data_IF_307852074382
#
_entry.id   IF_307852074382
#
_cell.length_a   1.000
_cell.length_b   1.000
_cell.length_c   1.000
_cell.angle_alpha   90.00
_cell.angle_beta   90.00
_cell.angle_gamma   90.00
#
_symmetry.space_group_name_H-M   'P 1'
#
loop_
_entity.id
_entity.type
_entity.pdbx_description
1 polymer ?
#
# COMPACT_ATOMS: atom_id res chain seq x y z
N UNK A 1 1.92 19.53 -34.63
CA UNK A 1 1.14 19.58 -36.21
C UNK A 1 0.88 17.79 -36.27
N UNK A 2 1.48 16.88 -36.76
CA UNK A 2 1.70 15.46 -37.37
C UNK A 2 0.91 14.74 -36.37
N UNK A 3 1.15 14.78 -35.07
CA UNK A 3 0.66 14.11 -34.09
C UNK A 3 -0.89 14.41 -33.26
N UNK A 4 -0.75 15.73 -33.53
CA UNK A 4 -2.30 16.67 -33.12
C UNK A 4 -3.48 15.60 -34.06
N UNK A 5 -2.83 15.92 -35.11
CA UNK A 5 -3.82 15.22 -36.24
C UNK A 5 -4.34 13.68 -36.16
N UNK A 6 -3.48 13.17 -36.08
CA UNK A 6 -3.47 11.91 -35.42
C UNK A 6 -4.31 11.39 -34.73
N UNK A 7 -3.87 12.08 -33.20
CA UNK A 7 -4.92 12.29 -32.05
C UNK A 7 -6.65 12.43 -32.32
N UNK A 8 -6.55 13.41 -33.11
CA UNK A 8 -7.79 14.09 -33.54
C UNK A 8 -8.89 12.55 -34.42
N UNK A 9 -8.42 12.14 -35.25
CA UNK A 9 -8.17 10.93 -36.26
C UNK A 9 -8.64 9.59 -35.25
N UNK A 10 -7.38 9.53 -34.36
CA UNK A 10 -7.92 8.42 -33.52
C UNK A 10 -9.44 8.98 -32.52
N UNK A 11 -9.67 9.79 -31.92
CA UNK A 11 -10.43 10.18 -31.51
C UNK A 11 -11.58 9.95 -31.68
N UNK A 12 -11.88 10.56 -33.28
CA UNK A 12 -13.67 10.43 -34.36
C UNK A 12 -13.71 8.62 -33.92
N UNK A 13 -13.00 7.64 -33.92
CA UNK A 13 -12.96 6.41 -34.45
C UNK A 13 -13.62 6.01 -32.97
N UNK A 14 -13.29 6.52 -31.67
CA UNK A 14 -13.82 6.04 -30.23
C UNK A 14 -15.21 5.55 -30.85
N UNK A 15 -16.27 6.77 -31.31
CA UNK A 15 -17.73 6.44 -31.87
C UNK A 15 -17.52 5.29 -32.13
N UNK A 16 -16.64 4.70 -33.11
CA UNK A 16 -17.23 3.71 -34.34
C UNK A 16 -18.09 2.53 -33.53
N UNK A 17 -19.45 2.10 -33.99
CA UNK A 17 -19.73 0.84 -33.65
C UNK A 17 -19.37 -0.68 -34.00
N UNK A 18 -18.12 -0.56 -34.65
CA UNK A 18 -17.20 -1.77 -35.03
C UNK A 18 -16.18 -2.16 -33.98
N UNK A 19 -16.30 -3.10 -33.08
CA UNK A 19 -15.42 -3.44 -32.18
C UNK A 19 -13.94 -3.53 -32.88
N UNK A 20 -13.65 -4.25 -33.38
CA UNK A 20 -12.26 -4.51 -34.03
C UNK A 20 -12.07 -2.90 -34.37
N UNK A 21 -12.69 -2.15 -34.95
CA UNK A 21 -12.12 -0.96 -35.01
C UNK A 21 -11.40 -0.19 -33.69
N UNK A 22 -12.32 -0.57 -32.81
CA UNK A 22 -11.96 0.17 -31.42
C UNK A 22 -11.10 -0.43 -31.11
N UNK A 23 -11.30 -1.88 -30.90
CA UNK A 23 -9.52 -2.22 -30.29
C UNK A 23 -8.57 -1.88 -30.74
N UNK A 24 -8.24 -1.48 -32.72
CA UNK A 24 -7.15 -0.71 -33.11
C UNK A 24 -6.81 0.56 -32.49
N UNK A 25 -7.97 1.17 -32.40
CA UNK A 25 -7.88 2.55 -31.93
C UNK A 25 -7.47 2.32 -30.31
N UNK A 26 -8.07 1.67 -29.82
CA UNK A 26 -7.41 1.54 -28.15
C UNK A 26 -5.84 0.85 -27.59
N UNK A 27 -5.27 0.16 -28.81
CA UNK A 27 -3.95 -0.22 -29.39
C UNK A 27 -3.37 1.35 -29.50
N UNK A 28 -3.60 2.06 -30.66
CA UNK A 28 -2.82 2.88 -30.77
C UNK A 28 -2.67 4.05 -29.59
N UNK A 29 -3.94 4.20 -28.95
CA UNK A 29 -3.79 4.70 -27.78
C UNK A 29 -2.94 5.11 -26.87
N UNK A 30 -3.44 3.33 -26.42
CA UNK A 30 -2.21 2.35 -25.40
C UNK A 30 -1.00 3.18 -25.54
N UNK A 31 -0.49 3.44 -26.91
CA UNK A 31 0.91 3.56 -27.16
C UNK A 31 1.44 4.82 -27.21
N UNK A 32 0.65 5.89 -27.24
CA UNK A 32 0.88 7.26 -26.83
C UNK A 32 0.87 7.13 -25.13
N UNK A 33 0.70 6.57 -24.54
CA UNK A 33 0.79 6.18 -23.02
C UNK A 33 -0.17 7.71 -22.47
N UNK A 34 0.35 8.07 -21.48
CA UNK A 34 -0.48 8.51 -19.81
C UNK A 34 -0.39 10.23 -20.68
N UNK A 35 0.35 10.47 -21.65
CA UNK A 35 0.30 11.83 -22.13
C UNK A 35 -0.85 12.24 -22.58
N UNK A 36 -1.57 11.09 -23.17
CA UNK A 36 -2.78 11.00 -23.84
C UNK A 36 -4.01 11.43 -23.02
N UNK A 37 -3.85 11.47 -21.74
CA UNK A 37 -5.24 11.42 -20.47
C UNK A 37 -6.00 12.64 -20.66
N UNK A 38 -5.19 13.88 -20.30
CA UNK A 38 -5.99 15.02 -20.54
C UNK A 38 -6.81 15.34 -21.91
N UNK A 39 -6.33 15.12 -23.11
CA UNK A 39 -6.95 14.95 -24.22
C UNK A 39 -8.17 14.19 -23.90
N UNK A 40 -7.87 13.06 -23.52
CA UNK A 40 -9.43 12.18 -23.43
C UNK A 40 -10.03 12.42 -22.54
N UNK A 41 -9.78 12.93 -21.80
CA UNK A 41 -10.84 14.44 -20.45
C UNK A 41 -11.54 14.63 -21.04
N UNK A 42 -10.90 15.37 -21.76
CA UNK A 42 -11.37 16.73 -22.68
C UNK A 42 -12.38 16.65 -23.83
N UNK A 43 -12.08 15.50 -23.93
CA UNK A 43 -12.90 14.76 -25.06
C UNK A 43 -14.59 14.46 -24.58
N UNK A 44 -13.86 13.46 -23.17
CA UNK A 44 -14.90 13.17 -22.64
C UNK A 44 -16.09 14.29 -21.87
N UNK A 45 -15.78 15.45 -21.66
CA UNK A 45 -15.90 16.59 -21.19
C UNK A 45 -17.10 17.16 -22.31
N UNK A 46 -16.67 17.06 -23.73
CA UNK A 46 -17.85 17.45 -24.46
C UNK A 46 -18.25 16.37 -24.88
N UNK A 47 -18.18 15.25 -24.83
CA UNK A 47 -19.22 14.07 -25.57
C UNK A 47 -20.40 14.28 -24.60
N UNK A 48 -21.49 14.07 -25.77
CA UNK A 48 -23.32 13.94 -24.86
C UNK A 48 -23.17 12.40 -24.69
N UNK A 49 -22.46 10.91 -25.91
CA UNK A 49 -23.18 10.05 -26.04
C UNK A 49 -22.22 9.21 -24.60
N UNK A 50 -23.11 8.50 -23.86
CA UNK A 50 -22.95 7.99 -22.85
C UNK A 50 -22.26 6.68 -22.89
N UNK A 51 -22.03 6.11 -24.48
CA UNK A 51 -21.19 5.05 -24.72
C UNK A 51 -19.83 5.39 -25.05
N UNK A 52 -19.71 6.50 -25.42
CA UNK A 52 -18.45 7.09 -25.87
C UNK A 52 -17.67 7.51 -24.71
N UNK A 53 -18.57 8.09 -23.71
CA UNK A 53 -17.93 8.22 -22.46
C UNK A 53 -17.12 7.06 -21.58
N UNK A 54 -18.19 6.09 -21.90
CA UNK A 54 -17.81 4.86 -21.31
C UNK A 54 -16.59 4.09 -21.72
N UNK A 55 -16.70 4.35 -22.90
CA UNK A 55 -15.24 3.43 -23.82
C UNK A 55 -14.15 4.66 -23.93
N UNK A 56 -14.53 6.06 -23.21
CA UNK A 56 -13.05 6.48 -23.00
C UNK A 56 -12.86 6.76 -21.66
N UNK A 57 -13.54 6.63 -20.70
CA UNK A 57 -13.24 6.02 -19.50
C UNK A 57 -12.44 4.44 -18.91
N UNK A 58 -12.44 3.75 -19.71
CA UNK A 58 -12.32 2.45 -20.28
C UNK A 58 -10.87 2.38 -20.71
N UNK A 59 -10.41 3.62 -21.17
CA UNK A 59 -9.28 3.83 -21.86
C UNK A 59 -8.09 4.23 -21.32
N UNK A 60 -8.86 5.58 -20.36
CA UNK A 60 -8.11 6.21 -19.31
C UNK A 60 -7.95 5.14 -18.00
N UNK A 61 -8.76 4.51 -17.47
CA UNK A 61 -8.58 3.42 -16.73
C UNK A 61 -7.43 2.33 -17.40
N UNK A 62 -7.08 1.87 -18.84
CA UNK A 62 -6.48 1.04 -18.94
C UNK A 62 -4.64 1.63 -18.98
N UNK A 63 -4.26 3.37 -19.23
CA UNK A 63 -3.70 3.74 -19.59
C UNK A 63 -2.94 3.77 -17.81
N UNK A 64 -3.67 4.07 -17.00
CA UNK A 64 -3.24 4.43 -15.58
C UNK A 64 -3.05 2.66 -15.21
N UNK A 65 -3.51 2.19 -15.37
CA UNK A 65 -3.25 0.64 -14.71
C UNK A 65 -2.38 0.35 -15.56
N UNK A 66 -1.98 0.07 -16.86
CA UNK A 66 -0.53 0.41 -17.11
C UNK A 66 0.62 0.54 -16.64
N UNK A 67 0.07 2.43 -16.87
CA UNK A 67 1.53 2.70 -15.74
C UNK A 67 1.66 2.21 -14.45
N UNK A 68 0.59 1.63 -13.88
CA UNK A 68 0.85 1.32 -12.22
C UNK A 68 1.29 -0.14 -12.04
N UNK A 69 1.19 -0.64 -13.49
CA UNK A 69 2.16 -1.94 -13.34
C UNK A 69 3.37 -1.67 -14.05
N UNK A 70 4.02 -0.94 -14.58
CA UNK A 70 5.14 -0.34 -14.73
C UNK A 70 5.94 -0.18 -13.30
N UNK A 71 5.35 0.79 -12.80
CA UNK A 71 6.05 1.44 -11.66
C UNK A 71 6.34 0.75 -10.29
N UNK A 72 5.37 -0.18 -10.52
CA UNK A 72 5.16 -1.55 -9.18
C UNK A 72 6.60 -2.33 -9.79
N UNK A 73 6.46 -3.04 -11.28
CA UNK A 73 7.90 -3.49 -11.45
C UNK A 73 8.93 -2.85 -11.24
N UNK A 74 8.85 -1.85 -10.93
CA UNK A 74 10.49 -1.12 -11.44
C UNK A 74 10.31 -0.64 -9.74
N UNK A 75 9.55 -0.72 -9.06
CA UNK A 75 9.64 -0.84 -7.50
C UNK A 75 10.04 -1.83 -7.15
N UNK A 76 9.18 -2.90 -7.66
CA UNK A 76 9.80 -4.17 -7.21
C UNK A 76 10.87 -5.27 -7.38
N UNK A 77 11.29 -4.41 -8.66
CA UNK A 77 13.32 -5.12 -9.12
C UNK A 77 14.38 -3.58 -8.35
N UNK A 78 13.95 -2.39 -7.90
CA UNK A 78 14.99 -2.21 -6.85
C UNK A 78 15.57 -3.08 -5.24
N UNK A 79 16.40 -2.76 -5.34
CA UNK A 79 17.11 -3.40 -4.38
C UNK A 79 16.77 -2.84 -2.88
N UNK A 80 16.39 -1.89 -2.75
CA UNK A 80 15.99 -1.03 -1.86
C UNK A 80 14.46 -0.71 -2.27
N UNK A 81 13.60 -1.57 -1.59
CA UNK A 81 12.10 -1.57 -1.87
C UNK A 81 11.54 -0.45 -1.06
N UNK A 82 11.31 1.05 -1.03
CA UNK A 82 10.92 1.90 0.11
C UNK A 82 9.26 1.86 0.38
N UNK A 83 8.78 1.44 1.42
CA UNK A 83 7.63 0.59 1.95
C UNK A 83 6.28 1.82 1.59
N UNK A 84 6.76 3.31 1.77
CA UNK A 84 5.95 4.36 2.25
C UNK A 84 5.76 4.14 0.56
N UNK A 85 6.61 4.30 -0.87
CA UNK A 85 6.43 4.28 -1.96
C UNK A 85 5.76 3.08 -2.60
N UNK A 86 5.41 1.71 -1.70
CA UNK A 86 4.97 1.01 -2.10
C UNK A 86 3.89 1.05 -1.80
N UNK A 87 2.93 1.28 -0.82
CA UNK A 87 1.60 1.87 -0.20
C UNK A 87 1.46 2.67 -0.74
N UNK A 88 2.01 3.89 -1.41
CA UNK A 88 1.04 4.91 -2.40
C UNK A 88 1.08 4.21 -3.55
N UNK A 89 2.21 3.34 -4.39
CA UNK A 89 1.85 3.04 -5.57
C UNK A 89 -0.13 1.71 -5.73
N UNK A 90 0.27 1.33 -4.17
CA UNK A 90 -1.01 0.51 -4.15
C UNK A 90 -2.29 1.50 -3.88
N UNK A 91 -2.13 2.45 -3.36
CA UNK A 91 -3.85 3.56 -3.30
C UNK A 91 -3.70 4.57 -4.28
N UNK A 92 -2.71 4.49 -5.42
CA UNK A 92 -3.04 4.72 -6.83
C UNK A 92 -3.72 4.19 -7.55
N UNK A 93 -3.82 2.79 -7.29
CA UNK A 93 -4.43 1.42 -8.20
C UNK A 93 -6.44 2.04 -7.74
N UNK A 94 -6.58 2.51 -6.45
CA UNK A 94 -7.94 3.25 -6.19
C UNK A 94 -8.64 4.57 -6.46
N UNK A 95 -7.02 5.22 -6.51
CA UNK A 95 -7.19 6.84 -6.64
C UNK A 95 -5.90 7.30 -7.66
N UNK A 96 -5.68 6.81 -8.92
CA UNK A 96 -5.18 7.31 -10.28
C UNK A 96 -4.29 8.62 -9.95
N UNK A 97 -5.21 9.50 -9.34
CA UNK A 97 -5.12 11.32 -9.60
C UNK A 97 -4.34 11.18 -7.91
N UNK A 98 -3.96 10.48 -7.29
CA UNK A 98 -3.71 10.38 -5.98
C UNK A 98 -2.22 11.45 -5.61
N UNK A 99 -2.54 13.08 -4.93
CA UNK A 99 -1.05 13.80 -4.90
C UNK A 99 -0.73 13.77 -3.81
N UNK A 100 0.17 13.22 -3.67
CA UNK A 100 1.75 12.74 -3.04
C UNK A 100 1.61 13.49 -1.94
N UNK A 101 2.18 15.03 -2.81
CA UNK A 101 2.30 15.93 -1.72
C UNK A 101 2.12 16.40 -0.47
N UNK A 102 0.67 16.26 -0.43
CA UNK A 102 0.04 16.61 1.29
C UNK A 102 0.54 15.49 1.90
N UNK A 103 0.45 13.54 1.68
CA UNK A 103 0.56 12.69 2.02
C UNK A 103 1.96 13.05 2.60
N UNK A 104 2.93 13.28 2.12
CA UNK A 104 4.79 13.38 2.45
C UNK A 104 4.83 14.59 3.39
N UNK A 105 3.82 15.54 3.22
CA UNK A 105 3.85 16.51 4.22
C UNK A 105 3.12 16.15 5.69
N UNK A 106 1.94 15.70 5.55
CA UNK A 106 1.35 14.82 6.99
C UNK A 106 2.26 13.87 7.33
N UNK A 107 3.14 12.73 6.68
CA UNK A 107 4.42 11.89 7.32
C UNK A 107 5.54 12.57 7.98
N UNK A 108 6.05 13.75 6.94
CA UNK A 108 7.40 14.75 8.15
C UNK A 108 6.25 15.29 9.34
N UNK A 109 5.41 15.86 8.82
CA UNK A 109 5.02 16.59 10.33
C UNK A 109 4.76 15.20 11.77
N UNK A 110 4.18 14.34 11.15
CA UNK A 110 4.10 13.00 12.52
C UNK A 110 5.89 12.48 12.95
N UNK A 111 6.51 12.36 11.68
CA UNK A 111 8.23 12.12 11.56
C UNK A 111 8.45 13.30 12.68
N UNK A 112 8.59 14.36 12.69
CA UNK A 112 9.33 15.44 13.26
C UNK A 112 9.04 15.51 14.84
N UNK A 113 7.47 15.16 14.81
CA UNK A 113 6.27 15.58 16.75
C UNK A 113 7.41 14.13 17.17
N UNK A 114 7.58 13.24 16.58
CA UNK A 114 8.03 12.03 17.35
C UNK A 114 9.63 12.11 17.43
N UNK A 115 10.15 12.94 16.27
CA UNK A 115 11.88 13.06 16.51
C UNK A 115 12.12 13.74 17.75
N UNK A 116 11.27 14.71 17.69
CA UNK A 116 11.66 16.11 18.57
C UNK A 116 11.62 15.21 20.23
N UNK A 117 10.82 14.59 20.64
CA UNK A 117 10.54 13.59 21.77
C UNK A 117 11.59 12.48 21.97
N UNK A 118 12.27 11.59 20.91
CA UNK A 118 13.65 10.99 20.69
C UNK A 118 14.74 11.51 21.44
N UNK A 119 15.80 10.42 22.02
CA UNK A 119 16.94 11.20 22.64
C UNK A 119 17.41 9.69 22.10
N UNK A 120 19.04 9.81 22.51
CA UNK A 120 19.68 8.57 22.27
C UNK A 120 19.70 7.76 23.52
N UNK A 121 18.83 7.82 24.77
CA UNK A 121 19.55 7.48 26.25
C UNK A 121 17.93 6.65 26.34
N UNK A 122 17.08 6.98 25.21
CA UNK A 122 15.35 6.01 25.14
C UNK A 122 15.84 4.54 24.66
N UNK A 123 15.37 3.87 25.75
CA UNK A 123 15.44 2.10 25.89
C UNK A 123 14.04 2.00 24.45
N UNK A 124 14.45 0.84 23.75
CA UNK A 124 13.93 0.43 22.70
C UNK A 124 12.11 0.70 22.91
N UNK A 125 11.71 0.16 24.43
CA UNK A 125 10.43 0.26 24.80
C UNK A 125 9.85 1.56 24.97
N UNK A 126 10.86 2.77 25.32
CA UNK A 126 10.70 3.87 25.57
C UNK A 126 10.32 4.27 24.22
N UNK A 127 11.10 4.08 23.36
CA UNK A 127 11.31 4.62 22.27
C UNK A 127 9.51 4.10 21.19
N UNK A 128 9.43 2.78 21.30
CA UNK A 128 7.92 2.38 21.15
C UNK A 128 6.92 3.57 22.10
N UNK A 129 6.89 3.89 23.26
CA UNK A 129 5.93 4.40 23.95
C UNK A 129 6.05 5.71 23.32
N UNK A 130 6.68 6.39 23.11
CA UNK A 130 7.11 7.70 22.50
C UNK A 130 5.95 7.98 20.98
N UNK A 131 6.10 6.90 19.99
CA UNK A 131 5.80 6.82 18.70
C UNK A 131 4.42 6.38 18.87
N UNK A 132 3.60 5.77 20.22
CA UNK A 132 2.59 5.12 20.24
C UNK A 132 2.13 6.33 21.04
N UNK A 133 2.34 7.43 21.84
CA UNK A 133 1.49 8.30 22.45
C UNK A 133 2.00 9.45 21.37
N UNK A 134 2.23 9.63 20.36
CA UNK A 134 2.31 10.71 18.96
C UNK A 134 0.87 10.20 18.19
N UNK A 135 1.29 8.80 17.64
CA UNK A 135 -0.02 8.07 16.68
C UNK A 135 -1.53 8.40 17.26
N UNK A 136 -1.20 7.26 18.60
CA UNK A 136 -2.54 7.62 18.74
C UNK A 136 -2.97 8.37 20.04
N UNK A 137 -2.52 9.09 20.44
CA UNK A 137 -2.97 9.89 21.96
C UNK A 137 -3.15 11.18 20.98
N UNK A 138 -1.72 11.41 20.48
CA UNK A 138 -1.70 13.37 20.12
C UNK A 138 -2.41 13.49 18.55
N UNK A 139 -2.14 12.28 17.57
CA UNK A 139 -2.73 12.37 16.47
C UNK A 139 -4.20 11.63 16.19
N UNK A 140 -4.68 10.58 17.33
CA UNK A 140 -6.09 10.37 17.47
C UNK A 140 -5.99 9.13 16.40
N UNK A 141 -4.87 8.41 15.57
CA UNK A 141 -5.24 7.53 15.11
C UNK A 141 -5.39 6.50 15.24
N UNK A 142 -6.32 5.19 14.59
CA UNK A 142 -7.49 4.58 15.45
C UNK A 142 -7.20 3.18 14.48
N UNK A 143 -6.90 2.08 14.60
CA UNK A 143 -6.58 0.78 14.21
C UNK A 143 -8.32 0.14 14.60
N UNK A 144 -8.82 -0.50 13.14
CA UNK A 144 -10.28 -1.68 13.40
C UNK A 144 -9.62 -2.97 13.14
N UNK A 145 -10.42 -3.70 13.40
CA UNK A 145 -10.10 -5.24 13.23
C UNK A 145 -10.66 -5.28 11.59
N UNK A 146 -9.67 -6.19 10.37
CA UNK A 146 -9.71 -6.09 9.34
C UNK A 146 -11.21 -6.33 8.88
N UNK A 147 -12.24 -5.25 7.78
CA UNK A 147 -13.20 -5.78 7.42
C UNK A 147 -12.97 -5.10 5.96
N UNK A 148 -13.76 -6.20 5.20
CA UNK A 148 -13.75 -6.06 3.96
C UNK A 148 -15.12 -5.07 3.07
N UNK A 149 -15.85 -4.56 3.74
CA UNK A 149 -16.86 -3.77 3.43
C UNK A 149 -16.45 -2.14 3.28
N UNK A 150 -15.27 -1.78 3.55
CA UNK A 150 -14.56 -0.57 2.99
C UNK A 150 -12.84 -0.80 3.00
N UNK A 151 -13.14 -0.58 1.64
CA UNK A 151 -11.70 -0.96 1.09
C UNK A 151 -10.99 0.71 1.69
N UNK A 152 -10.96 1.56 1.57
CA UNK A 152 -10.45 3.09 2.21
C UNK A 152 -9.97 3.12 3.43
N UNK A 153 -10.03 1.76 4.86
CA UNK A 153 -9.36 1.74 5.61
C UNK A 153 -7.74 0.58 5.25
N UNK A 154 -7.79 0.38 3.88
CA UNK A 154 -6.51 0.01 3.48
C UNK A 154 -5.62 1.01 2.73
N UNK A 155 -6.04 1.92 2.15
CA UNK A 155 -4.90 2.79 1.67
C UNK A 155 -4.19 3.71 2.67
N UNK A 156 -2.93 4.26 2.95
CA UNK A 156 -2.55 4.73 3.68
C UNK A 156 -2.65 6.07 3.15
N UNK A 157 -3.08 7.10 2.06
CA UNK A 157 -4.55 8.25 2.17
C UNK A 157 -5.27 8.72 2.80
N UNK A 158 -5.99 7.34 2.79
CA UNK A 158 -7.37 7.31 3.37
C UNK A 158 -7.30 7.28 5.15
N UNK A 159 -6.29 6.29 5.59
CA UNK A 159 -5.45 6.11 6.93
C UNK A 159 -5.74 7.86 7.35
N UNK A 160 -4.10 8.56 6.86
CA UNK A 160 -4.01 9.76 7.07
C UNK A 160 -5.05 10.91 7.25
N UNK A 161 -6.06 11.16 6.13
CA UNK A 161 -7.20 11.55 6.39
C UNK A 161 -8.59 11.60 7.21
N UNK A 162 -8.27 9.60 7.42
CA UNK A 162 -9.82 9.59 8.38
C UNK A 162 -9.53 9.42 9.96
N UNK A 163 -8.04 9.28 9.84
CA UNK A 163 -7.39 9.04 11.05
C UNK A 163 -7.65 7.48 11.61
N UNK A 164 -8.20 6.63 10.89
CA UNK A 164 -8.94 4.99 10.75
C UNK A 164 -7.86 4.56 9.44
N UNK A 165 -7.59 3.25 10.15
CA UNK A 165 -6.94 2.20 9.57
C UNK A 165 -7.51 0.85 10.28
N UNK A 166 -6.81 -0.08 9.26
CA UNK A 166 -7.18 -1.51 9.95
C UNK A 166 -5.41 -1.94 10.51
N UNK A 167 -5.41 -3.28 10.65
CA UNK A 167 -4.11 -3.77 10.99
C UNK A 167 -3.35 -3.92 10.26
N UNK A 168 -3.35 -3.64 8.77
CA UNK A 168 -2.51 -4.12 7.86
C UNK A 168 -2.21 -2.50 7.80
N UNK A 169 -2.68 -1.52 7.53
CA UNK A 169 -2.45 -0.14 6.96
C UNK A 169 -2.11 0.81 8.06
N UNK A 170 -2.18 0.32 9.61
CA UNK A 170 -1.60 0.95 10.56
C UNK A 170 -0.38 0.40 10.73
N UNK A 171 0.24 -1.25 10.54
CA UNK A 171 1.33 -2.05 10.48
C UNK A 171 2.38 -1.11 9.59
N UNK A 172 2.07 -1.13 8.40
CA UNK A 172 2.65 -0.24 7.23
C UNK A 172 2.63 1.41 7.95
N UNK A 173 1.93 1.78 8.43
CA UNK A 173 2.07 3.25 8.72
C UNK A 173 3.62 3.72 9.92
N UNK A 174 3.32 2.46 10.79
CA UNK A 174 3.71 2.37 11.76
C UNK A 174 5.49 1.94 11.40
N UNK A 175 5.06 0.84 10.64
CA UNK A 175 6.87 0.71 10.04
C UNK A 175 7.64 1.33 9.60
N UNK A 176 6.70 2.49 8.94
CA UNK A 176 6.90 3.74 7.33
C UNK A 176 7.65 4.73 8.78
N UNK A 177 6.89 5.13 10.03
CA UNK A 177 7.51 5.94 11.11
C UNK A 177 8.78 5.45 11.52
N UNK A 178 8.98 3.97 11.62
CA UNK A 178 10.23 2.89 12.35
C UNK A 178 11.21 3.45 11.14
N UNK A 179 11.02 3.01 9.93
CA UNK A 179 11.92 3.53 9.13
C UNK A 179 12.55 4.65 8.98
N UNK A 180 11.79 5.66 9.07
CA UNK A 180 12.09 7.28 8.77
C UNK A 180 12.48 7.92 10.08
N UNK A 181 12.94 6.82 10.74
CA UNK A 181 13.25 7.65 12.15
C UNK A 181 14.49 6.49 12.93
N UNK A 182 15.10 5.53 12.07
CA UNK A 182 15.98 4.59 12.03
C UNK A 182 15.82 3.58 13.35
N UNK A 183 14.63 3.34 13.60
CA UNK A 183 14.42 2.34 14.98
C UNK A 183 14.13 1.43 14.37
N UNK A 184 15.29 0.36 15.12
CA UNK A 184 15.08 -0.89 14.49
C UNK A 184 13.83 -2.26 15.15
N UNK A 185 12.97 -1.73 14.45
CA UNK A 185 11.41 -2.73 14.28
C UNK A 185 11.35 -2.80 12.94
N UNK A 186 10.51 -4.62 13.20
CA UNK A 186 10.37 -4.69 11.48
C UNK A 186 8.29 -5.49 11.72
N UNK A 187 7.93 -5.54 10.83
CA UNK A 187 6.82 -6.16 10.63
C UNK A 187 7.39 -7.77 10.75
N UNK A 188 6.30 -9.07 11.57
CA UNK A 188 6.16 -9.79 11.30
C UNK A 188 4.84 -10.59 10.90
N UNK A 189 4.65 -11.58 10.80
CA UNK A 189 3.52 -12.60 10.32
C UNK A 189 3.88 -13.46 11.19
N UNK A 190 2.33 -13.54 12.40
CA UNK A 190 1.97 -14.15 13.15
C UNK A 190 0.42 -14.36 12.67
N UNK A 191 -0.06 -16.12 12.66
CA UNK A 191 -1.18 -16.43 12.29
C UNK A 191 -2.27 -15.48 12.28
N UNK A 192 -2.81 -15.57 11.41
CA UNK A 192 -4.15 -13.99 11.49
C UNK A 192 -3.43 -12.16 11.99
N UNK A 193 -2.88 -12.52 11.92
CA UNK A 193 -2.12 -10.83 12.17
C UNK A 193 -1.01 -10.36 12.08
N UNK A 194 -0.79 -8.62 11.68
CA UNK A 194 0.78 -8.68 11.35
C UNK A 194 0.95 -8.17 12.90
N UNK A 195 2.07 -7.89 13.62
CA UNK A 195 2.68 -6.85 14.74
C UNK A 195 3.80 -6.46 14.58
N UNK A 196 4.51 -5.92 15.13
CA UNK A 196 5.63 -5.04 14.85
C UNK A 196 6.68 -5.64 15.79
N UNK A 197 7.90 -6.32 15.85
CA UNK A 197 9.04 -6.58 16.28
C UNK A 197 10.20 -5.77 16.73
N UNK A 198 10.08 -5.18 17.69
CA UNK A 198 11.24 -4.43 18.02
C UNK A 198 12.78 -5.54 18.31
N UNK A 199 13.80 -4.89 18.11
CA UNK A 199 14.59 -5.87 18.24
C UNK A 199 15.84 -5.45 19.17
N UNK A 200 16.94 -6.37 19.61
CA UNK A 200 17.98 -6.02 20.22
C UNK A 200 19.03 -5.12 18.77
N UNK A 201 19.79 -4.27 19.73
CA UNK A 201 20.51 -3.39 18.98
C UNK A 201 21.37 -3.63 18.12
N UNK A 202 21.63 -5.01 18.45
CA UNK A 202 23.37 -5.82 17.88
C UNK A 202 22.55 -6.43 16.47
N UNK A 203 21.05 -6.42 16.84
CA UNK A 203 20.53 -7.34 15.37
C UNK A 203 19.91 -6.19 14.46
N UNK A 204 20.37 -6.63 13.27
CA UNK A 204 19.93 -5.87 11.91
C UNK A 204 18.92 -7.09 11.01
N UNK A 205 17.86 -6.70 11.11
CA UNK A 205 16.53 -7.45 10.83
C UNK A 205 16.84 -7.73 9.12
N UNK A 206 16.59 -6.42 8.28
CA UNK A 206 17.28 -6.83 6.86
C UNK A 206 18.75 -8.08 7.09
N UNK A 207 19.50 -8.42 7.24
CA UNK A 207 20.42 -8.92 6.71
C UNK A 207 20.69 -10.57 7.23
N UNK A 208 19.12 -11.44 8.32
CA UNK A 208 19.56 -12.53 9.10
C UNK A 208 18.94 -13.29 8.49
N UNK A 209 19.32 -14.38 8.29
CA UNK A 209 18.70 -15.70 7.84
C UNK A 209 18.87 -16.62 8.86
N UNK A 210 18.83 -16.13 10.13
CA UNK A 210 18.92 -16.86 11.38
C UNK A 210 17.24 -16.89 12.27
N UNK A 211 17.22 -17.55 13.06
CA UNK A 211 16.05 -17.61 13.68
C UNK A 211 15.86 -15.85 14.86
N UNK A 212 15.35 -15.34 14.08
CA UNK A 212 15.20 -14.12 15.30
C UNK A 212 14.11 -14.21 16.46
N UNK A 213 13.80 -15.44 17.06
CA UNK A 213 13.10 -14.95 18.21
C UNK A 213 13.61 -14.64 19.41
N UNK A 214 15.03 -15.38 19.42
CA UNK A 214 16.24 -14.60 20.38
C UNK A 214 16.16 -13.47 20.47
N UNK A 215 16.22 -12.39 19.23
CA UNK A 215 16.33 -11.30 19.21
C UNK A 215 15.83 -10.04 19.44
N UNK A 216 14.16 -10.51 19.33
CA UNK A 216 13.43 -9.91 19.75
C UNK A 216 13.55 -9.34 21.38
N UNK A 217 13.13 -8.31 21.35
CA UNK A 217 12.61 -7.94 22.92
C UNK A 217 11.51 -7.69 23.28
N UNK A 218 10.49 -6.90 22.76
CA UNK A 218 9.19 -7.18 22.60
C UNK A 218 8.38 -7.16 20.95
N UNK A 219 7.16 -6.95 21.11
CA UNK A 219 6.13 -6.60 20.03
C UNK A 219 4.99 -5.34 20.61
N UNK A 220 4.53 -4.65 19.24
CA UNK A 220 3.30 -3.39 19.33
C UNK A 220 2.63 -3.96 18.49
N UNK A 221 1.52 -4.17 18.87
CA UNK A 221 0.15 -4.44 17.77
C UNK A 221 0.41 -2.82 17.42
N UNK A 222 0.01 -3.02 16.09
CA UNK A 222 -0.32 -1.38 15.20
C UNK A 222 -1.71 -0.24 15.09
N UNK A 223 -2.58 -1.66 15.97
CA UNK A 223 -3.64 -1.33 15.87
C UNK A 223 -4.21 -0.60 17.04
N UNK A 224 -3.68 -0.08 18.39
CA UNK A 224 -3.45 0.33 19.23
C UNK A 224 -2.39 0.78 20.35
N UNK A 225 -1.18 0.50 19.26
CA UNK A 225 -0.01 0.55 20.22
C UNK A 225 0.34 -0.20 21.60
N UNK A 226 -0.15 -1.41 21.89
CA UNK A 226 -0.46 -2.34 22.49
C UNK A 226 0.84 -3.57 22.80
N UNK A 227 1.51 -2.91 23.64
CA UNK A 227 3.42 -3.57 23.79
C UNK A 227 2.45 -4.95 24.26
N UNK A 228 3.62 -5.84 23.96
CA UNK A 228 3.87 -7.90 23.97
C UNK A 228 4.96 -7.94 24.75
N UNK A 229 4.66 -8.86 25.65
CA UNK A 229 6.19 -9.96 25.56
C UNK A 229 6.13 -11.05 25.24
N UNK A 230 7.36 -11.82 24.79
CA UNK A 230 7.11 -12.97 24.07
C UNK A 230 6.42 -14.28 24.76
N UNK A 231 6.38 -14.15 26.08
CA UNK A 231 4.96 -15.10 26.93
C UNK A 231 3.77 -14.30 26.34
N UNK A 232 3.42 -13.18 26.21
CA UNK A 232 1.98 -13.37 25.89
C UNK A 232 1.74 -13.50 24.02
N UNK A 233 2.79 -13.62 23.16
CA UNK A 233 2.98 -14.18 21.83
C UNK A 233 2.66 -15.86 21.99
N UNK A 234 3.64 -16.00 23.17
CA UNK A 234 3.25 -18.04 23.28
C UNK A 234 1.68 -18.33 23.63
N UNK A 235 1.17 -17.46 24.42
CA UNK A 235 -0.19 -17.72 24.82
C UNK A 235 -1.35 -17.24 23.82
N UNK A 236 -0.82 -16.54 22.80
CA UNK A 236 -1.77 -16.54 21.50
C UNK A 236 -1.44 -17.71 20.99
N UNK A 237 -0.25 -18.15 20.53
CA UNK A 237 -0.04 -19.85 19.88
C UNK A 237 -0.95 -20.45 20.46
N UNK A 238 -0.73 -21.17 21.42
CA UNK A 238 -1.30 -22.08 23.02
C UNK A 238 -2.96 -21.77 22.24
N UNK A 239 -3.39 -20.61 22.39
CA UNK A 239 -5.12 -20.28 22.00
C UNK A 239 -5.47 -20.75 20.77
N UNK A 240 -4.57 -20.22 20.34
CA UNK A 240 -5.42 -20.55 18.77
C UNK A 240 -4.60 -22.02 17.98
N UNK A 241 -3.84 -23.00 18.87
CA UNK A 241 -3.26 -23.93 18.31
C UNK A 241 -2.26 -24.61 17.37
N UNK A 242 -1.61 -23.60 17.31
CA UNK A 242 -0.61 -23.50 16.51
C UNK A 242 0.86 -23.53 16.87
N UNK A 243 1.44 -24.25 16.48
CA UNK A 243 2.63 -24.22 17.27
C UNK A 243 3.82 -23.37 16.14
N UNK A 244 4.47 -22.02 17.05
CA UNK A 244 5.27 -21.30 16.80
C UNK A 244 6.83 -21.79 15.67
N UNK A 245 6.61 -21.30 14.27
CA UNK A 245 8.06 -21.94 13.69
C UNK A 245 9.27 -20.54 13.85
N UNK A 246 9.87 -20.44 13.29
CA UNK A 246 11.22 -19.99 12.83
C UNK A 246 10.58 -18.25 12.38
N UNK A 247 9.82 -18.88 11.24
CA UNK A 247 9.17 -17.98 10.10
C UNK A 247 8.32 -17.08 10.41
N UNK A 248 7.45 -17.54 11.52
CA UNK A 248 6.42 -16.41 11.91
C UNK A 248 7.44 -15.29 13.08
N UNK A 249 8.62 -15.36 13.10
CA UNK A 249 9.55 -14.10 14.15
C UNK A 249 10.22 -13.58 13.09
N UNK A 250 9.93 -13.96 11.64
CA UNK A 250 11.30 -13.31 10.69
C UNK A 250 10.66 -12.25 10.62
N UNK A 251 11.26 -10.88 10.31
CA UNK A 251 11.27 -9.85 9.32
C UNK A 251 10.07 -9.80 8.03
N UNK A 252 9.00 -9.48 7.92
CA UNK A 252 8.53 -9.12 6.37
C UNK A 252 9.25 -8.30 5.14
N UNK A 253 9.72 -8.94 4.11
CA UNK A 253 10.31 -8.01 3.48
C UNK A 253 9.21 -7.10 2.80
N UNK A 254 9.58 -5.19 2.63
CA UNK A 254 8.54 -4.68 1.93
C UNK A 254 7.93 -5.10 0.76
N UNK A 255 8.58 -6.07 0.21
CA UNK A 255 7.82 -6.41 -0.98
C UNK A 255 6.64 -7.55 -0.22
N UNK A 256 6.52 -8.36 0.65
CA UNK A 256 5.96 -9.34 0.96
C UNK A 256 4.41 -8.43 1.91
N UNK A 257 5.33 -7.27 2.46
CA UNK A 257 3.87 -6.19 3.06
C UNK A 257 2.89 -5.69 2.25
N UNK A 258 3.53 -5.27 0.56
CA UNK A 258 2.80 -4.68 -0.13
C UNK A 258 2.14 -5.67 -0.91
N UNK A 259 2.77 -7.48 -1.13
CA UNK A 259 1.86 -8.28 -1.95
C UNK A 259 1.21 -8.38 -0.61
N UNK A 260 0.63 -8.36 0.78
CA UNK A 260 -0.56 -9.35 1.29
C UNK A 260 -1.18 -7.56 1.20
N UNK A 261 -1.17 -6.45 1.20
CA UNK A 261 -1.61 -5.41 1.28
C UNK A 261 -2.90 -5.75 0.24
N UNK A 262 -2.18 -5.77 -0.91
CA UNK A 262 -2.87 -5.92 -2.62
C UNK A 262 -3.70 -7.30 -2.19
N UNK A 263 -3.38 -8.15 -1.62
CA UNK A 263 -4.34 -9.58 -1.66
C UNK A 263 -5.42 -9.23 -0.82
N UNK A 264 -4.87 -8.36 0.72
CA UNK A 264 -6.14 -7.64 1.21
C UNK A 264 -7.24 -6.87 0.76
N UNK A 265 -6.93 -5.95 -0.12
CA UNK A 265 -7.65 -5.71 -0.78
C UNK A 265 -8.26 -5.64 -2.16
N UNK A 266 -7.87 -6.76 -2.54
CA UNK A 266 -8.53 -7.60 -3.48
C UNK A 266 -10.10 -8.35 -3.04
N UNK A 267 -9.72 -8.95 -1.45
CA UNK A 267 -10.68 -9.40 -0.85
C UNK A 267 -12.06 -8.41 -1.00
N UNK A 268 -11.79 -7.31 -0.58
CA UNK A 268 -12.84 -6.52 -1.15
C UNK A 268 -14.03 -6.26 -1.95
N UNK A 269 -12.66 -6.57 -3.15
CA UNK A 269 -13.46 -6.39 -4.31
C UNK A 269 -14.17 -7.98 -4.45
N UNK A 270 -14.39 -8.80 -4.34
CA UNK A 270 -15.55 -10.05 -3.74
C UNK A 270 -16.00 -10.01 -3.45
N UNK A 271 -16.82 -8.80 -2.61
CA UNK A 271 -17.76 -8.44 -1.69
C UNK A 271 -18.78 -7.43 -3.06
N UNK A 272 -18.26 -6.42 -3.59
CA UNK A 272 -18.87 -5.96 -4.79
C UNK A 272 -18.64 -6.25 -5.98
N UNK A 273 -18.83 -7.62 -6.25
CA UNK A 273 -18.91 -8.54 -7.16
C UNK A 273 -18.07 -7.77 -8.68
N UNK A 274 -17.07 -7.15 -8.22
CA UNK A 274 -16.22 -6.59 -9.53
C UNK A 274 -14.87 -7.54 -9.89
N UNK A 275 -15.11 -8.23 -10.64
CA UNK A 275 -14.32 -9.47 -11.56
C UNK A 275 -13.21 -8.83 -11.70
N UNK A 276 -13.18 -7.76 -12.55
CA UNK A 276 -12.01 -6.87 -13.00
C UNK A 276 -11.10 -6.55 -12.37
N UNK A 277 -12.17 -6.33 -11.09
CA UNK A 277 -10.54 -5.48 -10.31
C UNK A 277 -10.08 -6.69 -8.99
N UNK A 278 -10.80 -7.76 -9.17
CA UNK A 278 -10.58 -9.05 -8.60
C UNK A 278 -9.15 -9.22 -9.64
N UNK A 279 -9.26 -9.37 -10.79
CA UNK A 279 -8.33 -9.93 -12.14
C UNK A 279 -7.07 -8.87 -11.88
N UNK A 280 -7.01 -7.85 -12.01
CA UNK A 280 -5.87 -6.61 -12.08
C UNK A 280 -5.28 -5.80 -10.77
N UNK A 281 -6.26 -6.46 -9.58
CA UNK A 281 -4.94 -6.53 -8.39
C UNK A 281 -4.36 -7.64 -8.02
N UNK A 282 -4.92 -8.80 -8.63
CA UNK A 282 -4.61 -10.59 -8.34
C UNK A 282 -2.62 -10.18 -9.25
N UNK A 283 -3.10 -9.42 -10.41
CA UNK A 283 -2.18 -9.24 -11.44
C UNK A 283 -1.11 -8.42 -10.88
N UNK A 284 -1.49 -7.77 -10.01
CA UNK A 284 -0.30 -6.64 -9.33
C UNK A 284 0.33 -7.44 -7.92
N UNK A 285 -0.46 -8.00 -7.36
CA UNK A 285 0.13 -8.68 -6.46
C UNK A 285 1.17 -10.29 -7.19
N UNK A 286 0.73 -10.44 -8.45
CA UNK A 286 1.68 -11.76 -8.88
C UNK A 286 3.17 -11.06 -9.15
N UNK A 287 3.23 -9.69 -9.86
CA UNK A 287 3.96 -8.84 -10.24
C UNK A 287 5.62 -9.24 -8.75
N UNK A 288 4.66 -9.07 -7.82
CA UNK A 288 6.11 -9.16 -6.54
C UNK A 288 6.15 -10.57 -6.45
N UNK A 289 5.63 -11.92 -6.88
CA UNK A 289 6.28 -12.64 -6.61
C UNK A 289 8.18 -12.86 -7.15
N UNK A 290 8.15 -12.07 -8.57
CA UNK A 290 9.73 -12.38 -8.75
C UNK A 290 10.53 -11.50 -7.83
#
# INVERSE_FOLDING_TARGET
MQKDKEIKALFNLIDDPDTEVFSVVSERIMNYGNHIIPHLENLWENTVSNDVQNRIETLIHKLQYHELQNDLTEWSSNTYNDLLFGALLVAKYQYPDLHTTPILQDLDRIKRNIWLELNNYLTPLEQANVLCSILYNYYQLCGNEISYENPNDFFINKVLESKRGNAISMGILYQVMCDLLDINASIISIPKQMIIAFYHSDFYADKSTEDARGKIHFYVDAVNGQAYSYSDIEKYFKRINIKPTADHFKPLSHKRIIKTLLEEVGKCFYNSNSPEKIEEVTALAKILDK
#
